data_IF_980941451367
#
_entry.id   IF_980941451367
#
_cell.length_a   1.000
_cell.length_b   1.000
_cell.length_c   1.000
_cell.angle_alpha   90.00
_cell.angle_beta   90.00
_cell.angle_gamma   90.00
#
_symmetry.space_group_name_H-M   'P 1'
#
loop_
_entity.id
_entity.type
_entity.pdbx_description
1 polymer ?
#
# COMPACT_ATOMS: atom_id res chain seq x y z
N UNK A 1 -6.19 2.37 12.32
CA UNK A 1 -5.71 2.85 10.91
C UNK A 1 -4.68 1.87 9.66
N UNK A 2 -3.46 1.20 10.23
CA UNK A 2 -2.78 0.18 10.04
C UNK A 2 -3.40 -0.81 9.30
N UNK A 3 -4.20 -1.43 9.99
CA UNK A 3 -4.72 -2.50 9.17
C UNK A 3 -5.52 -1.88 8.47
N UNK A 4 -6.41 -1.40 8.54
CA UNK A 4 -7.32 -0.19 7.77
C UNK A 4 -7.23 0.28 5.92
N UNK A 5 -5.83 0.12 5.82
CA UNK A 5 -4.76 0.31 4.43
C UNK A 5 -5.02 -0.54 3.36
N UNK A 6 -5.72 -1.78 3.69
CA UNK A 6 -5.56 -3.17 3.07
C UNK A 6 -7.42 -2.92 2.12
N UNK A 7 -7.88 -2.01 2.47
CA UNK A 7 -9.36 -1.05 2.16
C UNK A 7 -9.19 0.13 1.15
N UNK A 8 -9.72 0.24 0.02
CA UNK A 8 -10.18 1.32 -0.75
C UNK A 8 -11.05 1.28 -1.40
N UNK A 9 -11.78 2.13 -1.94
CA UNK A 9 -13.12 2.49 -2.56
C UNK A 9 -12.81 3.75 -3.36
N UNK A 10 -13.34 3.63 -4.76
CA UNK A 10 -13.74 5.15 -5.77
C UNK A 10 -14.85 5.52 -5.62
N UNK A 11 -15.07 6.45 -4.60
CA UNK A 11 -16.41 7.54 -4.30
C UNK A 11 -15.93 8.60 -5.31
N UNK A 12 -16.77 9.22 -5.79
CA UNK A 12 -16.93 10.32 -6.72
C UNK A 12 -15.34 10.40 -7.37
N UNK A 13 -14.74 9.53 -7.86
CA UNK A 13 -13.37 9.67 -8.79
C UNK A 13 -12.62 9.49 -7.82
N UNK A 14 -12.47 9.98 -6.59
CA UNK A 14 -11.88 9.51 -5.67
C UNK A 14 -10.93 8.54 -5.05
N UNK A 15 -10.12 7.95 -5.03
CA UNK A 15 -9.96 6.57 -4.04
C UNK A 15 -9.86 7.01 -2.67
N UNK A 16 -10.84 6.66 -1.80
CA UNK A 16 -11.02 6.63 -0.43
C UNK A 16 -10.77 5.37 0.34
N UNK A 17 -9.79 5.58 1.48
CA UNK A 17 -10.24 4.13 2.55
C UNK A 17 -10.56 4.66 3.71
N UNK A 18 -11.34 3.55 4.60
CA UNK A 18 -11.35 3.96 5.90
C UNK A 18 -10.22 4.36 6.66
N UNK A 19 -9.16 4.14 6.08
CA UNK A 19 -7.77 4.98 6.55
C UNK A 19 -7.49 6.35 6.70
N UNK A 20 -8.21 7.06 6.00
CA UNK A 20 -8.24 8.19 5.59
C UNK A 20 -8.77 9.30 6.49
N UNK A 21 -10.01 8.37 7.20
CA UNK A 21 -10.78 9.67 8.44
C UNK A 21 -10.17 9.07 9.74
N UNK A 22 -8.92 7.88 9.77
CA UNK A 22 -7.95 7.73 11.07
C UNK A 22 -6.84 8.97 10.44
N UNK A 23 -6.77 9.32 9.87
CA UNK A 23 -5.39 9.98 8.78
C UNK A 23 -5.87 11.54 9.48
N UNK A 24 -6.79 11.60 8.82
CA UNK A 24 -7.27 13.19 9.59
C UNK A 24 -7.40 13.21 11.13
N UNK A 25 -7.93 12.19 11.55
CA UNK A 25 -7.77 12.65 12.94
C UNK A 25 -6.83 12.23 13.76
N UNK A 26 -5.47 11.30 13.41
CA UNK A 26 -4.25 11.32 13.57
C UNK A 26 -3.39 12.79 13.54
N UNK A 27 -3.35 13.58 12.18
CA UNK A 27 -3.08 14.81 11.53
C UNK A 27 -3.60 15.87 13.27
N UNK A 28 -4.80 15.70 13.59
CA UNK A 28 -5.29 16.99 14.31
C UNK A 28 -4.85 16.34 15.92
N UNK A 29 -4.42 14.56 16.12
CA UNK A 29 -3.94 14.94 17.50
C UNK A 29 -2.52 14.63 17.59
N UNK A 30 -1.92 14.82 16.64
CA UNK A 30 -0.13 14.35 16.60
C UNK A 30 0.55 16.06 17.73
N UNK A 31 -0.23 17.02 16.79
CA UNK A 31 0.55 18.47 17.38
C UNK A 31 0.25 18.85 19.01
N UNK A 32 -1.26 17.95 19.19
CA UNK A 32 -2.05 17.81 20.83
C UNK A 32 -0.77 17.19 21.58
N UNK A 33 -0.06 16.09 21.59
CA UNK A 33 1.06 15.55 22.06
C UNK A 33 1.97 16.37 21.91
N UNK A 34 2.59 16.91 21.23
CA UNK A 34 3.65 18.15 20.83
C UNK A 34 4.70 17.36 20.17
N UNK A 35 4.55 16.05 19.81
CA UNK A 35 5.61 15.69 19.12
C UNK A 35 5.76 15.60 17.31
N UNK A 36 4.78 16.21 17.08
CA UNK A 36 5.02 16.23 15.34
C UNK A 36 6.37 16.77 15.30
N UNK A 37 7.33 16.28 14.47
CA UNK A 37 8.29 16.70 13.21
C UNK A 37 7.62 16.74 12.12
N UNK A 38 8.02 17.85 11.47
CA UNK A 38 7.42 18.11 10.24
C UNK A 38 8.88 17.88 9.27
N UNK A 39 9.08 16.57 8.34
CA UNK A 39 10.38 16.63 8.01
C UNK A 39 10.76 17.28 6.59
N UNK A 40 11.01 18.76 7.23
CA UNK A 40 11.27 19.85 6.41
C UNK A 40 12.16 19.51 4.83
N UNK A 41 12.61 18.87 4.47
CA UNK A 41 13.14 18.00 3.37
C UNK A 41 12.12 18.11 2.63
N UNK A 42 11.24 16.96 2.86
CA UNK A 42 10.15 16.42 2.09
C UNK A 42 8.69 17.44 1.78
N UNK A 43 9.04 18.22 2.96
CA UNK A 43 7.96 19.45 2.99
C UNK A 43 8.05 20.27 2.17
N UNK A 44 9.25 20.74 1.53
CA UNK A 44 10.24 22.10 0.31
C UNK A 44 9.77 21.16 -1.07
N UNK A 45 9.96 19.50 -0.88
CA UNK A 45 9.61 18.57 -2.27
C UNK A 45 8.57 18.83 -1.96
N UNK A 46 7.69 18.95 -1.30
CA UNK A 46 6.15 18.62 -1.63
C UNK A 46 5.12 19.82 -1.97
N UNK A 47 6.09 21.39 -1.68
CA UNK A 47 5.96 22.53 -1.63
C UNK A 47 5.90 22.49 -3.58
N UNK A 48 7.57 22.10 -3.99
CA UNK A 48 8.00 22.39 -5.31
C UNK A 48 7.40 21.63 -6.37
N UNK A 49 6.77 19.99 -5.86
CA UNK A 49 5.77 19.28 -6.24
C UNK A 49 4.74 19.85 -6.77
N UNK A 50 4.10 20.49 -5.46
CA UNK A 50 2.59 21.24 -6.03
C UNK A 50 2.82 22.05 -7.08
N UNK A 51 3.69 23.08 -6.95
CA UNK A 51 4.20 24.62 -7.84
C UNK A 51 4.30 24.15 -9.17
N UNK A 52 4.96 22.76 -9.27
CA UNK A 52 5.81 22.05 -10.61
C UNK A 52 3.69 21.84 -11.21
N UNK A 53 2.95 21.21 -10.17
CA UNK A 53 1.43 20.59 -11.20
C UNK A 53 0.94 21.74 -11.66
N UNK A 54 0.70 22.46 -10.38
CA UNK A 54 -0.07 23.98 -11.15
C UNK A 54 0.55 24.47 -12.21
N UNK A 55 2.01 24.51 -12.31
CA UNK A 55 2.23 25.00 -13.42
C UNK A 55 2.55 24.50 -14.68
N UNK A 56 2.54 23.08 -14.63
CA UNK A 56 2.23 22.39 -15.88
C UNK A 56 0.68 21.99 -16.09
N UNK A 57 -0.47 22.03 -15.42
CA UNK A 57 -1.23 21.85 -15.40
C UNK A 57 -2.14 23.07 -16.13
N UNK A 58 -1.72 24.36 -15.72
CA UNK A 58 -2.72 25.65 -15.93
C UNK A 58 -1.60 26.54 -16.40
N UNK A 59 0.03 26.34 -16.65
CA UNK A 59 0.49 27.33 -17.66
C UNK A 59 0.97 26.51 -18.83
N UNK A 60 2.21 25.50 -18.53
CA UNK A 60 2.57 24.97 -19.88
C UNK A 60 1.46 24.04 -20.85
N UNK A 61 0.05 23.92 -20.18
CA UNK A 61 -0.51 22.55 -20.84
C UNK A 61 -1.48 23.88 -21.94
N UNK A 62 -1.38 24.98 -21.45
CA UNK A 62 -2.36 26.41 -21.94
C UNK A 62 -1.57 26.38 -23.35
N UNK A 63 -0.40 26.87 -22.87
CA UNK A 63 0.88 27.54 -24.01
C UNK A 63 1.47 26.59 -24.97
N UNK A 64 1.45 25.72 -24.60
CA UNK A 64 2.19 24.46 -25.74
C UNK A 64 0.95 23.45 -26.35
N UNK A 65 -0.12 23.23 -25.87
CA UNK A 65 -0.94 22.36 -26.15
C UNK A 65 -2.20 22.74 -26.38
N UNK A 66 -2.29 23.94 -26.23
CA UNK A 66 -3.90 24.67 -26.39
C UNK A 66 -4.87 23.99 -25.59
N UNK A 67 -4.72 23.23 -24.89
CA UNK A 67 -5.80 22.66 -23.55
C UNK A 67 -5.61 23.19 -22.40
N UNK A 68 -6.62 23.77 -21.95
CA UNK A 68 -7.26 24.44 -20.42
C UNK A 68 -7.53 23.28 -19.63
N UNK A 69 -6.84 23.07 -18.32
CA UNK A 69 -7.15 21.89 -17.51
C UNK A 69 -8.22 22.18 -17.02
N UNK A 70 -8.98 21.37 -16.40
CA UNK A 70 -10.82 21.25 -15.77
C UNK A 70 -9.97 21.63 -14.30
N UNK A 71 -10.34 22.38 -13.53
CA UNK A 71 -9.98 22.58 -12.16
C UNK A 71 -10.92 21.19 -11.45
N UNK A 72 -11.61 20.66 -11.97
CA UNK A 72 -12.32 19.60 -10.94
C UNK A 72 -11.49 18.29 -10.95
N UNK A 73 -10.79 18.19 -12.45
CA UNK A 73 -9.68 16.94 -12.57
C UNK A 73 -8.56 17.11 -11.67
N UNK A 74 -8.18 18.45 -11.64
CA UNK A 74 -6.92 18.88 -11.17
C UNK A 74 -7.09 18.91 -9.53
N UNK A 75 -8.36 19.27 -9.01
CA UNK A 75 -8.19 19.24 -7.53
C UNK A 75 -8.62 17.42 -7.07
N UNK A 76 -9.26 16.72 -8.15
CA UNK A 76 -9.52 15.40 -7.75
C UNK A 76 -8.10 14.07 -7.77
N UNK A 77 -6.75 15.12 -8.76
CA UNK A 77 -5.83 14.24 -8.69
C UNK A 77 -4.84 14.99 -7.34
N UNK A 78 -5.17 16.03 -7.17
CA UNK A 78 -4.34 16.76 -6.15
C UNK A 78 -4.66 16.37 -4.92
N UNK A 79 -6.03 15.89 -4.75
CA UNK A 79 -6.51 15.34 -3.76
C UNK A 79 -5.59 14.23 -3.83
N UNK A 80 -5.36 13.20 -4.19
CA UNK A 80 -4.16 11.74 -4.11
C UNK A 80 -3.00 11.84 -3.87
N UNK A 81 -2.56 13.42 -4.44
CA UNK A 81 -1.35 13.54 -3.59
C UNK A 81 -1.21 14.21 -2.66
N UNK A 82 -2.16 14.71 -2.17
CA UNK A 82 -2.18 15.62 -1.03
C UNK A 82 -2.08 14.23 0.36
N UNK A 83 -3.48 13.72 -0.21
CA UNK A 83 -3.43 12.34 0.74
C UNK A 83 -2.20 11.39 0.99
N UNK A 84 -1.44 11.18 -0.02
CA UNK A 84 -0.27 10.35 0.13
C UNK A 84 0.77 11.20 0.89
N UNK A 85 0.81 12.46 0.90
CA UNK A 85 1.62 13.38 1.35
C UNK A 85 1.86 13.34 2.88
N UNK A 86 0.26 13.19 3.50
CA UNK A 86 -0.43 13.22 4.59
C UNK A 86 -0.24 12.08 5.41
N UNK A 87 -0.23 10.83 4.61
CA UNK A 87 0.08 9.79 5.24
C UNK A 87 1.60 9.38 5.36
N UNK A 88 2.55 10.01 4.45
CA UNK A 88 4.04 10.17 4.66
C UNK A 88 4.45 11.08 6.31
N UNK A 89 3.96 12.00 6.23
CA UNK A 89 3.81 13.03 7.61
C UNK A 89 3.46 12.06 8.84
N UNK A 90 2.60 11.33 8.88
CA UNK A 90 1.89 10.55 9.58
C UNK A 90 2.58 9.46 9.79
N UNK A 91 3.17 8.79 9.14
CA UNK A 91 3.70 7.95 8.90
C UNK A 91 5.25 7.82 9.41
N UNK A 92 6.07 9.19 9.04
CA UNK A 92 7.25 9.36 9.70
C UNK A 92 7.69 9.58 10.73
N UNK A 93 6.23 11.17 11.42
CA UNK A 93 6.32 11.02 12.98
C UNK A 93 6.25 9.84 13.62
N UNK A 94 4.85 9.24 13.27
CA UNK A 94 4.80 7.46 14.21
C UNK A 94 5.96 6.39 14.06
N UNK A 95 6.75 6.14 12.84
CA UNK A 95 7.98 5.71 13.12
C UNK A 95 8.99 6.39 14.06
N UNK A 96 9.08 7.99 14.38
CA UNK A 96 10.04 8.47 14.87
C UNK A 96 9.62 7.77 16.76
N UNK A 97 8.11 7.94 16.64
CA UNK A 97 7.32 7.32 18.02
C UNK A 97 8.26 5.88 18.19
N UNK A 98 8.78 5.50 17.26
CA UNK A 98 9.05 3.69 17.88
C UNK A 98 7.70 2.59 17.10
N UNK A 99 6.76 3.53 16.80
CA UNK A 99 5.29 2.32 16.56
C UNK A 99 5.70 1.93 15.16
N UNK A 100 6.71 1.91 14.30
CA UNK A 100 6.69 1.45 12.91
C UNK A 100 7.04 -0.13 12.87
N UNK A 101 7.25 -1.19 13.47
CA UNK A 101 7.10 -2.39 13.88
C UNK A 101 5.55 -2.86 14.15
N UNK A 102 4.83 -1.82 15.20
CA UNK A 102 3.12 -2.20 14.93
C UNK A 102 2.58 -2.30 13.61
N UNK A 103 2.98 -0.84 12.82
CA UNK A 103 2.34 -0.40 12.08
C UNK A 103 2.08 -1.61 11.00
N UNK A 104 3.52 -2.58 10.52
CA UNK A 104 3.56 -3.05 9.37
C UNK A 104 3.09 -4.54 10.17
N UNK A 105 2.96 -4.36 11.09
CA UNK A 105 2.67 -5.41 11.97
C UNK A 105 1.04 -5.59 11.54
N UNK A 106 0.14 -4.73 12.25
CA UNK A 106 -1.12 -4.69 12.10
C UNK A 106 -1.20 -4.55 10.43
N UNK A 107 -0.71 -3.93 9.24
CA UNK A 107 -1.10 -3.61 8.07
C UNK A 107 -0.67 -5.45 7.33
N UNK A 108 0.14 -5.94 7.66
CA UNK A 108 0.47 -7.45 7.31
C UNK A 108 -0.81 -8.15 7.67
N UNK A 109 -0.63 -8.21 9.24
CA UNK A 109 -2.47 -8.74 9.76
C UNK A 109 -3.48 -8.56 8.89
N UNK A 110 -3.57 -7.59 8.36
CA UNK A 110 -4.55 -7.41 7.59
C UNK A 110 -4.87 -7.89 6.83
N UNK A 111 -3.87 -7.83 5.65
CA UNK A 111 -3.34 -8.44 4.11
C UNK A 111 -3.69 -9.74 4.42
N UNK A 112 -3.32 -10.11 5.80
CA UNK A 112 -3.61 -11.89 5.70
C UNK A 112 -4.92 -11.88 5.77
N UNK A 113 -5.41 -11.60 6.87
CA UNK A 113 -7.45 -12.02 7.09
C UNK A 113 -7.59 -11.54 5.31
N UNK A 114 -7.46 -10.47 4.78
CA UNK A 114 -8.00 -10.62 3.18
C UNK A 114 -7.70 -11.74 2.57
N UNK A 115 -6.44 -12.20 2.74
CA UNK A 115 -6.08 -13.75 1.76
C UNK A 115 -6.57 -14.36 2.05
N UNK A 116 -6.88 -14.74 3.19
CA UNK A 116 -7.88 -15.72 4.10
C UNK A 116 -9.06 -15.59 3.15
N UNK A 117 -9.80 -14.32 3.62
CA UNK A 117 -11.36 -14.45 3.05
C UNK A 117 -10.87 -14.44 1.00
N UNK A 118 -10.04 -13.98 0.45
CA UNK A 118 -9.89 -14.50 -1.14
C UNK A 118 -10.20 -15.86 -1.30
N UNK A 119 -9.28 -17.03 -0.50
CA UNK A 119 -9.47 -18.46 -0.56
C UNK A 119 -10.80 -18.34 -0.39
N UNK A 120 -11.33 -18.27 0.68
CA UNK A 120 -12.26 -18.44 0.62
C UNK A 120 -13.52 -18.81 -0.15
N UNK A 121 -13.67 -16.68 -0.77
CA UNK A 121 -14.68 -16.68 -1.44
C UNK A 121 -14.29 -17.03 -2.96
N UNK A 122 -13.52 -17.69 -2.92
CA UNK A 122 -12.78 -18.33 -4.59
C UNK A 122 -13.64 -20.16 -4.71
N UNK A 123 -13.24 -20.16 -3.67
CA UNK A 123 -14.18 -21.88 -3.16
C UNK A 123 -15.07 -21.62 -2.88
N UNK A 124 -16.17 -20.80 -2.46
CA UNK A 124 -17.68 -21.23 -1.95
C UNK A 124 -18.35 -19.89 -3.13
N UNK A 125 -17.81 -19.17 -3.53
CA UNK A 125 -18.32 -18.33 -4.60
C UNK A 125 -19.67 -17.87 -4.93
N UNK A 126 -20.02 -17.15 -3.36
CA UNK A 126 -21.60 -16.72 -3.56
C UNK A 126 -21.93 -15.30 -4.23
N UNK A 127 -23.19 -15.48 -4.86
CA UNK A 127 -23.31 -14.90 -6.07
C UNK A 127 -23.52 -13.49 -5.34
N UNK A 128 -24.04 -13.05 -4.40
CA UNK A 128 -24.76 -12.02 -4.11
C UNK A 128 -23.35 -11.03 -3.54
N UNK A 129 -21.59 -11.76 -3.28
CA UNK A 129 -20.55 -10.88 -3.17
C UNK A 129 -19.73 -10.61 -4.79
N UNK A 130 -20.29 -10.95 -5.72
CA UNK A 130 -19.36 -11.32 -7.14
C UNK A 130 -18.99 -9.83 -7.27
N UNK A 131 -19.61 -9.28 -7.11
CA UNK A 131 -19.79 -7.42 -7.51
C UNK A 131 -18.48 -6.49 -6.13
N UNK A 132 -19.19 -6.86 -5.55
CA UNK A 132 -18.46 -6.66 -4.70
C UNK A 132 -17.00 -6.45 -4.45
N UNK A 133 -16.53 -8.03 -4.45
CA UNK A 133 -15.47 -8.88 -4.55
C UNK A 133 -14.23 -8.87 -5.30
N UNK A 134 -15.19 -8.82 -7.04
CA UNK A 134 -14.66 -9.48 -8.00
C UNK A 134 -14.63 -7.95 -9.13
N UNK A 135 -13.28 -8.11 -9.56
CA UNK A 135 -13.64 -7.17 -10.71
C UNK A 135 -13.44 -7.82 -12.50
N UNK A 136 -14.33 -7.95 -13.00
CA UNK A 136 -14.81 -8.30 -14.40
C UNK A 136 -14.97 -9.51 -14.60
N UNK A 137 -16.00 -10.32 -13.29
CA UNK A 137 -16.17 -11.73 -13.02
C UNK A 137 -15.30 -12.81 -12.28
N UNK A 138 -13.97 -12.58 -12.80
CA UNK A 138 -13.28 -13.65 -12.33
C UNK A 138 -11.75 -12.94 -11.76
N UNK A 139 -11.54 -11.70 -11.57
CA UNK A 139 -10.41 -11.05 -11.07
C UNK A 139 -10.36 -10.57 -9.57
N UNK A 140 -10.03 -11.63 -8.37
CA UNK A 140 -10.33 -11.41 -6.61
C UNK A 140 -9.73 -9.87 -6.85
N UNK A 141 -10.02 -8.47 -6.24
CA UNK A 141 -9.99 -7.59 -6.01
C UNK A 141 -9.90 -7.69 -4.60
N UNK A 142 -10.61 -8.27 -3.47
CA UNK A 142 -11.05 -7.84 -2.19
C UNK A 142 -11.48 -6.62 -1.97
N UNK A 143 -11.05 -6.09 -0.81
CA UNK A 143 -11.83 -4.97 -0.50
C UNK A 143 -11.04 -3.32 -1.43
N UNK A 144 -10.35 -4.19 -2.48
CA UNK A 144 -9.60 -2.95 -3.14
C UNK A 144 -10.51 -2.81 -4.30
N UNK A 145 -10.20 -0.98 -5.12
CA UNK A 145 -10.56 -1.15 -5.85
C UNK A 145 -9.81 -1.41 -7.29
N UNK A 146 -9.21 -1.97 -7.42
CA UNK A 146 -8.54 -3.31 -8.52
C UNK A 146 -7.31 -4.11 -7.74
N UNK A 147 -7.59 -5.46 -8.65
CA UNK A 147 -6.71 -6.55 -8.07
C UNK A 147 -5.53 -6.38 -8.17
N UNK A 148 -4.70 -5.57 -9.26
CA UNK A 148 -3.11 -5.73 -8.99
C UNK A 148 -2.81 -4.85 -7.80
N UNK A 149 -3.53 -3.60 -6.88
CA UNK A 149 -3.26 -2.87 -6.02
C UNK A 149 -3.64 -4.18 -4.62
N UNK A 150 -4.71 -4.66 -4.67
CA UNK A 150 -4.75 -6.08 -4.01
C UNK A 150 -3.14 -6.90 -4.02
N UNK A 151 -2.81 -7.32 -4.98
CA UNK A 151 -1.37 -8.36 -5.28
C UNK A 151 -0.22 -7.42 -4.58
N UNK A 152 -0.37 -6.52 -4.73
CA UNK A 152 0.53 -5.11 -3.82
C UNK A 152 1.00 -5.21 -3.04
N UNK A 153 -0.52 -5.01 -2.17
CA UNK A 153 -0.19 -4.91 -0.92
C UNK A 153 -0.13 -6.66 -0.04
N UNK A 154 -0.74 -7.36 -0.72
CA UNK A 154 -0.42 -9.33 -0.14
C UNK A 154 1.09 -9.39 -0.82
N UNK A 155 1.85 -8.96 -1.69
CA UNK A 155 3.11 -9.09 -1.77
C UNK A 155 3.83 -7.96 -0.66
N UNK A 156 3.60 -7.16 -0.30
CA UNK A 156 4.57 -5.81 0.65
C UNK A 156 4.32 -7.13 1.93
N UNK A 157 2.81 -7.64 2.61
CA UNK A 157 2.83 -8.74 3.57
C UNK A 157 3.66 -10.05 4.04
N UNK A 158 4.20 -10.19 2.16
CA UNK A 158 4.69 -11.89 2.46
C UNK A 158 6.06 -11.15 2.76
N UNK A 159 6.85 -9.81 2.72
CA UNK A 159 8.06 -9.48 3.36
C UNK A 159 7.84 -9.31 4.79
N UNK A 160 6.77 -9.04 5.30
CA UNK A 160 7.11 -8.54 6.66
C UNK A 160 7.14 -10.27 7.54
N UNK A 161 6.01 -11.58 6.77
CA UNK A 161 5.87 -12.62 7.31
C UNK A 161 7.50 -13.55 7.30
N UNK A 162 8.24 -12.92 5.73
CA UNK A 162 9.59 -13.59 5.72
C UNK A 162 10.57 -13.38 6.46
N UNK A 163 10.59 -11.67 7.30
CA UNK A 163 11.91 -11.36 7.70
C UNK A 163 11.48 -11.27 9.05
N UNK A 164 10.03 -11.97 9.67
CA UNK A 164 10.27 -11.61 10.98
C UNK A 164 10.53 -13.39 11.68
N UNK A 165 12.10 -13.30 12.72
CA UNK A 165 12.27 -14.24 13.32
C UNK A 165 11.28 -14.37 13.95
N UNK A 166 10.23 -13.51 14.41
CA UNK A 166 9.49 -14.06 16.15
C UNK A 166 8.41 -14.78 15.90
N UNK A 167 8.21 -14.54 14.45
CA UNK A 167 6.44 -16.00 14.18
C UNK A 167 7.09 -17.40 13.69
N UNK A 168 6.78 -18.47 14.52
CA UNK A 168 6.51 -19.64 14.47
C UNK A 168 6.78 -20.15 12.90
N UNK A 169 7.61 -20.80 12.44
CA UNK A 169 7.74 -21.48 11.49
C UNK A 169 6.56 -22.15 10.41
N UNK A 170 5.36 -22.85 11.21
CA UNK A 170 4.37 -23.46 11.07
C UNK A 170 3.51 -22.22 10.85
N UNK A 171 3.24 -21.50 11.38
CA UNK A 171 2.35 -20.23 10.78
C UNK A 171 2.78 -19.15 10.20
N UNK A 172 4.25 -19.45 9.96
CA UNK A 172 4.91 -18.53 9.11
C UNK A 172 4.73 -19.55 7.52
N UNK A 173 4.77 -20.00 7.53
CA UNK A 173 4.85 -21.08 6.42
C UNK A 173 3.22 -20.96 5.51
N UNK A 174 2.39 -21.37 6.41
CA UNK A 174 0.97 -20.86 6.36
C UNK A 174 0.69 -19.64 5.66
N UNK A 175 1.07 -18.74 6.20
CA UNK A 175 1.03 -17.31 5.86
C UNK A 175 1.08 -16.91 4.57
N UNK A 176 2.61 -17.51 4.64
CA UNK A 176 3.32 -17.38 3.07
C UNK A 176 2.54 -17.78 1.86
N UNK A 177 1.79 -19.20 1.91
CA UNK A 177 0.91 -19.60 1.42
C UNK A 177 -0.51 -18.98 1.02
N UNK A 178 -1.08 -19.06 2.07
CA UNK A 178 -2.09 -18.04 2.03
C UNK A 178 -2.13 -17.08 1.15
N UNK A 179 -1.39 -15.96 1.32
CA UNK A 179 -0.52 -15.01 0.98
C UNK A 179 -0.05 -14.82 -0.88
N UNK A 180 0.21 -16.18 -1.34
CA UNK A 180 1.18 -16.51 -2.43
C UNK A 180 -0.55 -17.15 -3.22
N UNK A 181 -1.11 -17.94 -2.76
CA UNK A 181 -3.20 -17.98 -3.60
C UNK A 181 -3.65 -17.06 -3.06
N UNK A 182 -3.58 -15.84 -2.56
CA UNK A 182 -4.36 -14.54 -2.52
C UNK A 182 -3.88 -13.95 -4.27
N UNK A 183 -2.19 -13.80 -4.68
CA UNK A 183 -1.98 -13.18 -5.09
C UNK A 183 -2.22 -14.03 -6.48
N UNK A 184 -2.59 -15.12 -6.44
CA UNK A 184 -2.87 -15.84 -7.72
C UNK A 184 -3.91 -15.59 -8.19
N UNK A 185 -5.05 -15.83 -7.35
CA UNK A 185 -6.50 -15.34 -7.13
C UNK A 185 -6.82 -14.08 -7.64
N UNK A 186 -5.90 -12.99 -7.68
CA UNK A 186 -6.02 -11.77 -7.90
C UNK A 186 -6.06 -11.66 -9.69
N UNK A 187 -5.33 -12.60 -10.40
CA UNK A 187 -5.62 -12.94 -11.81
C UNK A 187 -4.41 -11.68 -11.75
N UNK A 188 -3.57 -10.96 -11.61
CA UNK A 188 -2.76 -10.09 -11.87
C UNK A 188 -1.28 -10.47 -12.16
N UNK A 189 -1.48 -10.37 -13.24
CA UNK A 189 0.37 -10.16 -13.79
C UNK A 189 1.15 -9.59 -13.33
N UNK A 190 0.80 -8.40 -12.97
CA UNK A 190 1.73 -7.83 -12.01
C UNK A 190 2.35 -7.98 -10.89
N UNK A 191 1.05 -8.43 -10.12
CA UNK A 191 1.37 -9.59 -9.08
C UNK A 191 2.43 -10.76 -9.05
N UNK A 192 2.40 -11.52 -10.09
CA UNK A 192 3.27 -12.31 -10.53
C UNK A 192 4.56 -12.03 -10.34
N UNK A 193 4.80 -10.54 -11.30
CA UNK A 193 6.09 -10.61 -11.67
C UNK A 193 6.62 -10.48 -10.53
N UNK A 194 6.01 -9.31 -9.82
CA UNK A 194 6.69 -8.61 -8.25
C UNK A 194 6.96 -9.83 -7.55
N UNK A 195 5.99 -10.92 -7.35
CA UNK A 195 6.31 -12.14 -6.19
C UNK A 195 7.44 -12.63 -6.69
N UNK A 196 8.02 -12.50 -8.40
CA UNK A 196 9.27 -13.39 -9.23
C UNK A 196 10.59 -12.53 -8.58
N UNK A 197 10.50 -11.06 -8.57
CA UNK A 197 11.22 -9.92 -8.33
C UNK A 197 11.38 -10.25 -6.68
N UNK A 198 10.73 -10.47 -6.08
CA UNK A 198 10.72 -10.63 -4.31
C UNK A 198 11.58 -11.91 -4.21
N UNK A 199 11.31 -13.03 -4.64
CA UNK A 199 11.62 -13.84 -4.73
C UNK A 199 13.24 -14.35 -4.81
N UNK A 200 13.25 -13.46 -6.16
CA UNK A 200 14.81 -13.27 -6.47
C UNK A 200 15.82 -12.34 -6.03
N UNK A 201 15.26 -11.37 -5.16
CA UNK A 201 15.82 -10.46 -4.35
C UNK A 201 16.15 -11.12 -2.63
N UNK A 202 15.00 -11.88 -2.41
CA UNK A 202 15.53 -12.95 -1.23
C UNK A 202 16.61 -13.96 -1.26
N UNK A 203 16.85 -14.58 -2.60
CA UNK A 203 17.70 -15.77 -2.98
C UNK A 203 19.10 -15.30 -2.80
N UNK A 204 19.26 -13.56 -3.46
CA UNK A 204 20.15 -12.98 -3.77
C UNK A 204 20.87 -12.66 -2.61
N UNK A 205 20.05 -12.36 -0.86
CA UNK A 205 20.80 -11.71 -0.17
C UNK A 205 20.65 -13.01 0.85
N UNK A 206 20.30 -14.29 0.39
CA UNK A 206 21.04 -15.82 0.83
C UNK A 206 22.01 -15.97 0.84
N UNK A 207 22.38 -15.95 -0.82
CA UNK A 207 23.54 -16.44 -1.24
C UNK A 207 24.90 -15.72 -0.89
N UNK A 208 24.25 -13.91 -0.69
CA UNK A 208 25.41 -12.76 -0.39
C UNK A 208 25.62 -12.84 1.37
N UNK A 209 24.74 -13.55 2.08
CA UNK A 209 24.86 -13.32 3.55
C UNK A 209 25.78 -14.80 3.92
N UNK A 210 25.92 -15.87 3.15
CA UNK A 210 26.38 -17.04 3.36
C UNK A 210 27.40 -16.97 3.07
N UNK A 211 28.38 -15.82 1.75
CA UNK A 211 29.47 -15.75 1.70
C UNK A 211 30.25 -14.67 2.69
N UNK A 212 29.86 -13.84 3.67
CA UNK A 212 30.06 -12.87 4.40
C UNK A 212 30.53 -13.88 6.16
N UNK A 213 29.52 -15.18 6.31
CA UNK A 213 29.81 -15.80 7.57
C UNK A 213 31.18 -17.06 6.79
N UNK A 214 31.45 -17.52 5.75
CA UNK A 214 32.14 -18.33 5.30
C UNK A 214 34.02 -17.70 5.56
N UNK A 215 34.12 -16.65 5.48
CA UNK A 215 35.19 -15.81 5.66
C UNK A 215 35.80 -15.24 6.89
N UNK A 216 35.59 -16.18 8.09
CA UNK A 216 35.70 -16.36 9.16
C UNK A 216 36.54 -17.22 9.36
N UNK A 217 37.23 -18.30 9.22
CA UNK A 217 38.19 -19.23 9.43
C UNK A 217 39.92 -18.55 9.25
#
# INVERSE_FOLDING_TARGET
MALLLNQSNVVLGINISLSDFFLLLLICILPLVKDIRLPFPFFIFGLVLTCSLIFTSFVLNEIHFGISASPGYFFRDYIKLLTVFLYFIVGYNLSTMGLFKDIVKWFSIGSLILGILSIIYTLISPPFLQELLYFGGNRFRGLMNDPNYFSVIQSTAIMYFLSNSNIRRKYRILALLILCFSIITSGSKTGIILLIFMCMYKLTQYFFSKKKTSKRY
#
